data_IF_430067891358
#
_entry.id   IF_430067891358
#
_cell.length_a   1.000
_cell.length_b   1.000
_cell.length_c   1.000
_cell.angle_alpha   90.00
_cell.angle_beta   90.00
_cell.angle_gamma   90.00
#
_symmetry.space_group_name_H-M   'P 1'
#
loop_
_entity.id
_entity.type
_entity.pdbx_description
1 polymer ?
#
# COMPACT_ATOMS: atom_id res chain seq x y z
N UNK A 1 8.53 4.07 -10.75
CA UNK A 1 7.21 4.17 -10.21
C UNK A 1 6.82 2.73 -9.94
N UNK A 2 5.98 2.47 -8.38
CA UNK A 2 5.49 1.15 -8.65
C UNK A 2 4.51 0.79 -9.59
N UNK A 3 4.14 0.04 -10.13
CA UNK A 3 2.90 -0.92 -10.79
C UNK A 3 1.97 -1.26 -9.47
N UNK A 4 0.68 -1.01 -9.52
CA UNK A 4 -0.46 -1.89 -9.18
C UNK A 4 -0.93 -2.60 -10.48
N UNK A 5 -0.09 -3.52 -9.74
CA UNK A 5 -0.70 -5.36 -10.30
C UNK A 5 -1.99 -5.94 -9.91
N UNK A 6 -2.76 -6.39 -10.77
CA UNK A 6 -3.77 -7.43 -10.54
C UNK A 6 -3.70 -8.57 -10.63
N UNK A 7 -3.88 -9.65 -9.61
CA UNK A 7 -3.80 -10.60 -8.80
C UNK A 7 -4.19 -11.56 -10.10
N UNK A 8 -6.09 -11.44 -10.79
CA UNK A 8 -6.84 -11.92 -11.62
C UNK A 8 -6.24 -12.05 -12.77
N UNK A 9 -5.65 -11.04 -13.38
CA UNK A 9 -4.93 -10.82 -14.29
C UNK A 9 -3.40 -11.30 -14.70
N UNK A 10 -2.52 -10.89 -13.94
CA UNK A 10 -1.63 -11.28 -13.45
C UNK A 10 -1.27 -11.92 -12.19
N UNK A 11 -1.93 -13.67 -12.24
CA UNK A 11 -1.43 -14.60 -11.11
C UNK A 11 -0.45 -14.68 -10.50
N UNK A 12 0.70 -14.79 -11.18
CA UNK A 12 2.09 -14.96 -11.23
C UNK A 12 2.65 -13.76 -10.48
N UNK A 13 2.07 -12.69 -10.50
CA UNK A 13 2.66 -11.05 -10.39
C UNK A 13 3.38 -11.09 -8.49
N UNK A 14 2.71 -11.98 -7.95
CA UNK A 14 3.73 -12.19 -6.37
C UNK A 14 5.23 -13.61 -6.72
N UNK A 15 4.69 -14.74 -7.51
CA UNK A 15 5.97 -15.35 -7.15
C UNK A 15 7.40 -14.47 -8.54
N UNK A 16 6.62 -13.72 -9.19
CA UNK A 16 7.28 -12.58 -9.88
C UNK A 16 8.15 -11.45 -9.32
N UNK A 17 7.91 -11.62 -7.88
CA UNK A 17 8.69 -10.17 -6.80
C UNK A 17 7.84 -9.26 -6.39
N UNK A 18 6.31 -9.06 -6.77
CA UNK A 18 5.23 -8.35 -6.68
C UNK A 18 4.49 -8.52 -5.14
N UNK A 19 4.81 -7.47 -4.31
CA UNK A 19 4.44 -7.73 -3.10
C UNK A 19 2.75 -7.98 -3.07
N UNK A 20 2.55 -8.63 -2.11
CA UNK A 20 0.70 -8.72 -2.20
C UNK A 20 0.44 -7.94 -1.47
N UNK A 21 -0.90 -7.10 -1.15
CA UNK A 21 -1.53 -6.31 -0.71
C UNK A 21 -2.66 -6.15 -0.11
N UNK A 22 -3.44 -7.42 -0.68
CA UNK A 22 -5.07 -8.01 -0.51
C UNK A 22 -5.26 -8.00 0.72
N UNK A 23 -6.21 -7.91 1.51
CA UNK A 23 -6.81 -7.97 2.98
C UNK A 23 -6.15 -9.09 3.45
N UNK A 24 -5.65 -9.74 3.37
CA UNK A 24 -4.90 -11.24 3.88
C UNK A 24 -3.34 -11.01 4.54
N UNK A 25 -2.97 -9.36 4.38
CA UNK A 25 -1.90 -8.83 4.77
C UNK A 25 -1.95 -7.80 5.42
N UNK A 26 -0.99 -6.99 6.00
CA UNK A 26 -0.74 -5.86 7.15
C UNK A 26 -1.38 -4.51 6.10
N UNK A 27 -0.78 -4.62 4.68
CA UNK A 27 -1.40 -3.78 3.82
C UNK A 27 -2.40 -3.91 3.23
N UNK A 28 -3.34 -4.79 3.59
CA UNK A 28 -4.82 -4.43 3.24
C UNK A 28 -5.70 -3.53 3.59
N UNK A 29 -6.48 -2.77 2.07
CA UNK A 29 -7.61 -2.23 3.15
C UNK A 29 -8.69 -2.88 3.76
N UNK A 30 -8.75 -2.68 4.99
CA UNK A 30 -9.59 -3.28 6.04
C UNK A 30 -11.64 -2.70 5.09
N UNK A 31 -11.63 -1.83 4.88
CA UNK A 31 -12.96 -0.57 4.67
C UNK A 31 -13.33 -1.54 3.11
N UNK A 32 -14.32 -1.95 3.39
CA UNK A 32 -15.06 -2.69 2.28
C UNK A 32 -16.17 -1.78 1.28
N UNK A 33 -16.09 -1.59 0.06
CA UNK A 33 -16.53 -0.82 -1.07
C UNK A 33 -18.25 -1.51 -0.64
N UNK A 34 -18.91 -0.50 -0.98
CA UNK A 34 -20.54 -0.74 -0.63
C UNK A 34 -21.15 -1.21 0.85
N UNK A 35 -20.25 -1.97 1.60
CA UNK A 35 -20.56 -1.66 3.14
C UNK A 35 -20.05 -0.40 3.54
N UNK A 36 -19.00 -0.03 3.77
CA UNK A 36 -18.25 1.13 4.82
C UNK A 36 -18.13 1.85 3.78
N UNK A 37 -18.83 2.18 2.40
CA UNK A 37 -19.32 3.07 1.56
C UNK A 37 -18.38 3.41 0.28
N UNK A 38 -18.29 4.23 -0.72
CA UNK A 38 -18.12 4.23 -2.20
C UNK A 38 -16.32 3.92 -1.82
N UNK A 39 -15.67 3.69 -3.11
CA UNK A 39 -14.46 3.20 -3.44
C UNK A 39 -13.84 4.46 -3.12
N UNK A 40 -13.95 5.86 -3.18
CA UNK A 40 -13.19 6.54 -3.06
C UNK A 40 -13.15 7.08 -1.26
N UNK A 41 -14.12 7.23 -0.75
CA UNK A 41 -14.49 6.99 0.36
C UNK A 41 -13.08 6.23 0.92
N UNK A 42 -13.23 4.63 1.07
CA UNK A 42 -12.64 3.65 2.01
C UNK A 42 -11.04 3.63 1.20
N UNK A 43 -10.77 4.37 0.14
CA UNK A 43 -9.25 4.30 0.06
C UNK A 43 -8.58 5.27 0.53
N UNK A 44 -10.24 6.55 0.92
CA UNK A 44 -9.50 7.97 1.72
C UNK A 44 -9.58 7.15 3.39
N UNK A 45 -10.34 6.85 4.13
CA UNK A 45 -10.12 5.91 5.48
C UNK A 45 -9.13 5.21 5.51
N UNK A 46 -8.40 4.26 4.15
CA UNK A 46 -7.48 3.63 4.21
C UNK A 46 -6.27 4.75 4.36
N UNK A 47 -6.17 5.97 3.59
CA UNK A 47 -5.10 6.48 3.80
C UNK A 47 -5.17 7.22 5.35
N UNK A 48 -6.12 7.58 5.93
CA UNK A 48 -5.53 8.04 7.34
C UNK A 48 -5.56 6.93 8.12
N UNK A 49 -6.06 5.44 8.09
CA UNK A 49 -5.25 4.35 8.96
C UNK A 49 -4.00 4.65 8.76
N UNK A 50 -3.35 4.19 7.94
CA UNK A 50 -2.41 4.11 7.28
C UNK A 50 -1.49 4.79 8.47
N UNK A 51 -1.66 5.84 7.92
CA UNK A 51 -0.86 7.13 8.84
C UNK A 51 -0.84 7.46 10.26
N UNK A 52 -2.07 6.92 10.03
CA UNK A 52 -2.37 6.70 12.13
C UNK A 52 -1.13 5.40 12.03
N UNK A 53 -1.51 4.64 11.77
CA UNK A 53 -0.93 3.15 12.38
C UNK A 53 0.82 3.26 12.40
N UNK A 54 1.40 3.93 10.94
CA UNK A 54 2.57 4.12 11.03
C UNK A 54 2.78 5.67 12.03
N UNK A 55 2.07 6.99 13.00
CA UNK A 55 2.37 7.46 14.05
C UNK A 55 2.47 6.49 14.98
N UNK A 56 1.69 5.55 15.16
CA UNK A 56 1.35 4.76 16.57
C UNK A 56 1.82 3.43 16.71
N UNK A 57 3.51 3.65 15.64
CA UNK A 57 4.44 2.81 15.30
C UNK A 57 4.32 1.01 15.15
N UNK A 58 2.57 0.98 14.83
CA UNK A 58 1.92 -0.13 14.60
C UNK A 58 2.49 -0.77 13.02
N UNK A 59 3.04 -0.64 12.35
CA UNK A 59 3.63 -0.62 11.63
C UNK A 59 4.82 0.51 11.17
N UNK A 60 6.30 -0.32 10.96
CA UNK A 60 7.54 0.16 10.87
C UNK A 60 7.64 0.99 9.71
N UNK A 61 8.37 2.72 9.84
CA UNK A 61 8.54 3.35 8.75
C UNK A 61 9.88 2.77 7.84
N UNK A 62 10.22 1.92 8.19
CA UNK A 62 11.22 0.45 7.71
C UNK A 62 10.66 -0.55 6.73
N UNK A 63 9.53 -0.91 7.32
CA UNK A 63 8.59 -1.85 6.31
C UNK A 63 7.78 -0.98 5.33
N UNK A 64 7.38 0.14 5.38
CA UNK A 64 6.74 0.97 4.58
C UNK A 64 7.73 1.48 3.40
N UNK A 65 9.20 1.76 3.70
CA UNK A 65 10.10 2.46 2.94
C UNK A 65 10.55 1.22 2.02
N UNK A 66 10.55 0.14 2.70
CA UNK A 66 11.24 -1.40 1.68
C UNK A 66 10.02 -1.39 0.66
N UNK A 67 9.15 -1.29 0.77
CA UNK A 67 7.93 -1.03 -0.51
C UNK A 67 8.51 -0.35 -1.90
N UNK A 68 9.10 0.81 -1.38
CA UNK A 68 9.41 1.65 -2.62
C UNK A 68 10.07 0.79 -3.88
N UNK A 69 9.48 1.66 -4.73
CA UNK A 69 9.92 1.03 -5.85
C UNK A 69 9.66 -0.57 -6.59
N UNK A 70 8.84 -1.23 -5.41
CA UNK A 70 8.22 -2.53 -6.08
C UNK A 70 6.70 -2.31 -6.68
N UNK A 71 6.37 -3.72 -7.37
CA UNK A 71 5.59 -3.71 -7.77
C UNK A 71 4.23 -4.39 -6.64
N UNK A 72 3.25 -3.61 -6.52
CA UNK A 72 1.93 -4.20 -5.80
C UNK A 72 1.18 -4.88 -6.44
N UNK A 73 0.33 -6.07 -5.61
CA UNK A 73 -0.15 -6.96 -6.36
C UNK A 73 -1.83 -6.42 -5.28
N UNK A 74 -2.58 -6.34 -5.90
CA UNK A 74 -4.55 -5.78 -5.17
C UNK A 74 -5.39 -7.11 -6.27
N UNK A 75 -6.28 -6.71 -6.16
CA UNK A 75 -7.52 -7.34 -6.90
C UNK A 75 -8.17 -6.11 -7.69
N UNK A 76 -7.76 -4.83 -7.28
CA UNK A 76 -8.79 -3.62 -7.76
C UNK A 76 -8.54 -3.21 -9.14
N UNK A 77 -7.35 -3.10 -9.04
CA UNK A 77 -6.58 -2.43 -10.56
C UNK A 77 -7.31 -2.81 -11.52
N UNK A 78 -7.33 -2.17 -12.67
CA UNK A 78 -7.65 -0.58 -13.14
C UNK A 78 -7.98 0.31 -12.24
N UNK A 79 -9.05 -0.17 -11.58
CA UNK A 79 -9.95 0.96 -10.92
C UNK A 79 -9.35 1.19 -9.67
N UNK A 80 -9.45 2.36 -9.19
CA UNK A 80 -8.99 2.96 -8.14
C UNK A 80 -8.39 2.18 -6.81
N UNK A 81 -7.38 2.12 -6.41
CA UNK A 81 -6.72 1.14 -5.82
C UNK A 81 -6.17 1.74 -4.33
N UNK A 82 -5.86 0.96 -3.13
CA UNK A 82 -5.34 1.46 -2.20
C UNK A 82 -3.94 1.19 -2.31
N UNK A 83 -3.25 0.76 -2.97
CA UNK A 83 -2.07 0.55 -3.45
C UNK A 83 -1.22 1.46 -3.66
N UNK A 84 -2.06 2.84 -4.43
CA UNK A 84 -1.31 4.01 -4.66
C UNK A 84 -1.22 4.96 -3.69
N UNK A 85 -1.91 4.79 -2.62
CA UNK A 85 -2.12 5.69 -0.92
C UNK A 85 -0.14 4.87 -0.68
N UNK A 86 -0.17 3.36 -0.68
CA UNK A 86 0.71 2.62 0.29
C UNK A 86 2.26 2.86 -0.54
N UNK A 87 1.80 2.84 -2.52
CA UNK A 87 3.01 3.73 -3.07
C UNK A 87 3.64 4.94 -2.76
N UNK A 88 2.72 6.07 -2.58
CA UNK A 88 3.15 6.72 -2.08
C UNK A 88 3.51 7.26 -0.69
N UNK A 89 3.29 6.34 0.26
CA UNK A 89 3.52 6.48 1.74
C UNK A 89 4.98 5.70 1.31
N UNK A 90 5.24 4.42 0.55
CA UNK A 90 6.55 4.33 0.91
C UNK A 90 7.95 5.10 0.25
N UNK A 91 7.16 5.64 -1.07
CA UNK A 91 7.96 6.68 -1.27
C UNK A 91 8.61 7.97 -0.35
N UNK A 92 7.37 8.52 0.40
CA UNK A 92 7.62 9.05 1.36
C UNK A 92 8.53 8.81 2.28
N UNK A 93 8.47 7.31 2.90
CA UNK A 93 8.97 6.67 4.00
C UNK A 93 10.52 6.93 3.86
N UNK A 94 10.70 6.00 2.51
CA UNK A 94 12.42 5.60 2.05
C UNK A 94 13.11 7.25 1.62
N UNK A 95 12.15 8.43 1.56
CA UNK A 95 12.89 9.28 1.29
C UNK A 95 13.68 10.16 3.04
N UNK A 96 12.13 9.87 4.14
CA UNK A 96 12.25 10.01 5.35
C UNK A 96 13.34 9.50 6.06
N UNK A 97 13.96 8.46 5.27
CA UNK A 97 14.50 7.53 6.26
C UNK A 97 15.90 7.87 5.43
N UNK A 98 15.87 8.11 4.26
CA UNK A 98 17.72 8.48 3.76
C UNK A 98 17.87 10.29 4.28
N UNK A 99 16.92 11.07 4.71
CA UNK A 99 17.28 11.97 5.08
C UNK A 99 18.26 12.36 6.48
N UNK A 100 17.55 10.77 6.86
CA UNK A 100 17.86 10.98 8.67
C UNK A 100 19.39 10.27 9.04
N UNK A 101 19.37 9.20 7.54
CA UNK A 101 20.79 8.69 7.94
C UNK A 101 21.89 9.77 7.22
N UNK A 102 21.59 10.90 6.87
CA UNK A 102 22.49 12.13 6.24
C UNK A 102 22.93 12.64 7.19
N UNK A 103 21.88 13.11 8.48
CA UNK A 103 22.57 14.06 9.69
C UNK A 103 23.45 12.85 10.84
#
# INVERSE_FOLDING_TARGET
MARIVNLKREPDAVANGAVRIDRRTVWGNPFLVARDGTRAQVIARYRTDLWRRIRAGEIALEEVAALNGRDLACHCAPLPCHGEVLASAAAWAAATLQAREAE
#
